data_IF_071756867320
#
_entry.id   IF_071756867320
#
_cell.length_a   1.000
_cell.length_b   1.000
_cell.length_c   1.000
_cell.angle_alpha   90.00
_cell.angle_beta   90.00
_cell.angle_gamma   90.00
#
_symmetry.space_group_name_H-M   'P 1'
#
loop_
_entity.id
_entity.type
_entity.pdbx_description
1 polymer ?
#
# COMPACT_ATOMS: atom_id res chain seq x y z
N UNK A 1 -1.64 40.80 -1.85
CA UNK A 1 -1.68 38.97 -1.20
C UNK A 1 0.06 38.54 -1.78
N UNK A 2 0.41 38.88 -0.75
CA UNK A 2 1.94 37.35 -0.74
C UNK A 2 1.53 36.38 -0.51
N UNK A 3 1.78 35.20 -1.85
CA UNK A 3 1.63 33.94 -2.14
C UNK A 3 2.72 33.74 -0.80
N UNK A 4 2.22 32.71 0.03
CA UNK A 4 3.38 32.03 0.78
C UNK A 4 4.51 31.01 -0.32
N UNK A 5 5.12 30.96 0.25
CA UNK A 5 5.88 30.17 -0.98
C UNK A 5 5.51 28.62 -0.42
N UNK A 6 4.95 27.89 -1.81
CA UNK A 6 4.90 26.91 -1.59
C UNK A 6 6.10 25.89 -1.16
N UNK A 7 5.38 25.46 0.25
CA UNK A 7 6.46 24.33 0.81
C UNK A 7 5.89 22.88 0.82
N UNK A 8 5.84 21.85 -0.25
CA UNK A 8 5.28 21.01 -0.35
C UNK A 8 5.56 19.93 0.35
N UNK A 9 6.59 19.61 1.19
CA UNK A 9 6.48 18.97 2.51
C UNK A 9 6.21 19.37 3.49
N UNK A 10 5.90 20.85 3.64
CA UNK A 10 4.99 21.30 5.07
C UNK A 10 3.56 20.99 4.44
N UNK A 11 3.23 21.15 3.45
CA UNK A 11 1.87 21.11 3.34
C UNK A 11 1.49 19.29 3.18
N UNK A 12 1.78 18.46 2.92
CA UNK A 12 2.34 17.29 2.89
C UNK A 12 2.02 16.64 4.33
N UNK A 13 3.03 17.50 5.16
CA UNK A 13 3.07 16.73 6.93
C UNK A 13 1.74 17.33 6.91
N UNK A 14 1.60 18.66 6.91
CA UNK A 14 0.17 19.07 7.57
C UNK A 14 -1.03 18.33 7.59
N UNK A 15 -1.31 18.17 6.17
CA UNK A 15 -2.71 17.74 5.73
C UNK A 15 -2.59 16.48 6.39
N UNK A 16 -1.49 15.45 6.42
CA UNK A 16 -1.44 14.25 6.90
C UNK A 16 -1.56 13.95 8.84
N UNK A 17 -1.07 15.16 9.34
CA UNK A 17 -1.61 15.40 10.82
C UNK A 17 -2.50 15.66 11.08
N UNK A 18 -3.28 17.36 10.07
CA UNK A 18 -4.60 17.35 10.31
C UNK A 18 -5.60 16.51 10.39
N UNK A 19 -5.47 15.57 9.24
CA UNK A 19 -6.67 14.80 9.16
C UNK A 19 -6.69 13.67 9.46
N UNK A 20 -5.93 13.45 10.19
CA UNK A 20 -5.11 12.31 11.03
C UNK A 20 -4.81 11.10 9.87
N UNK A 21 -4.59 11.16 8.96
CA UNK A 21 -4.18 9.86 8.55
C UNK A 21 -2.22 9.07 8.57
N UNK A 22 -3.23 7.70 8.48
CA UNK A 22 -2.38 6.84 9.05
C UNK A 22 -1.32 6.75 7.99
N UNK A 23 0.11 7.05 8.56
CA UNK A 23 1.32 6.99 7.65
C UNK A 23 2.33 5.42 7.57
N UNK A 24 2.72 5.17 6.75
CA UNK A 24 3.85 4.09 6.46
C UNK A 24 5.14 4.93 6.18
N UNK A 25 6.11 5.17 6.98
CA UNK A 25 7.71 5.81 7.16
C UNK A 25 8.44 4.80 6.69
N UNK A 26 8.97 4.86 5.65
CA UNK A 26 10.24 3.80 5.48
C UNK A 26 11.48 5.01 5.82
N UNK A 27 12.27 3.65 6.33
CA UNK A 27 13.52 4.45 6.63
C UNK A 27 14.77 3.91 5.47
N UNK A 28 15.88 4.47 5.53
CA UNK A 28 16.73 4.37 4.51
C UNK A 28 17.00 2.88 4.97
N UNK A 29 16.74 2.22 5.83
CA UNK A 29 17.34 0.88 6.30
C UNK A 29 16.85 -0.45 5.92
N UNK A 30 15.35 0.48 5.14
CA UNK A 30 14.34 -0.75 4.47
C UNK A 30 13.60 -1.23 6.12
N UNK A 31 13.72 -0.61 7.44
CA UNK A 31 12.96 -0.59 8.37
C UNK A 31 11.29 0.23 7.91
N UNK A 32 10.05 -0.40 8.07
CA UNK A 32 8.75 0.47 8.39
C UNK A 32 8.65 0.66 9.42
N UNK A 33 8.10 1.67 9.56
CA UNK A 33 7.45 2.35 10.95
C UNK A 33 5.82 2.63 10.56
N UNK A 34 4.93 2.32 11.24
CA UNK A 34 3.42 2.80 11.38
C UNK A 34 2.69 3.35 11.81
N UNK A 35 2.31 4.33 11.95
CA UNK A 35 1.66 5.46 12.77
C UNK A 35 0.44 6.47 12.61
N UNK A 36 0.71 7.67 13.08
CA UNK A 36 0.04 8.99 13.07
C UNK A 36 1.33 10.16 12.98
N UNK A 37 0.93 11.51 12.24
CA UNK A 37 2.28 12.19 12.84
C UNK A 37 1.42 13.14 13.67
N UNK A 38 2.04 13.03 14.12
CA UNK A 38 1.72 13.78 15.69
C UNK A 38 2.17 15.72 15.87
N UNK A 39 3.08 15.33 15.43
CA UNK A 39 4.16 16.97 15.09
C UNK A 39 5.52 16.68 14.08
N UNK A 40 5.97 17.65 13.63
CA UNK A 40 7.16 17.74 12.81
C UNK A 40 8.09 19.29 12.89
N UNK A 41 8.91 19.46 12.79
CA UNK A 41 9.80 20.32 12.36
C UNK A 41 10.71 20.18 11.04
N UNK A 42 11.57 21.41 10.69
CA UNK A 42 12.57 21.02 10.03
C UNK A 42 13.54 19.93 9.77
N UNK A 43 13.49 19.31 10.88
CA UNK A 43 14.25 18.12 11.20
C UNK A 43 14.22 16.75 11.22
N UNK A 44 12.66 16.74 11.97
CA UNK A 44 11.93 15.57 12.55
C UNK A 44 10.74 15.14 12.15
N UNK A 45 9.94 13.92 12.53
CA UNK A 45 8.31 13.92 12.25
C UNK A 45 8.56 13.32 14.04
N UNK A 46 7.62 14.01 15.11
CA UNK A 46 7.08 12.60 15.33
C UNK A 46 6.02 11.98 15.60
N UNK A 47 5.97 10.56 15.52
CA UNK A 47 5.34 9.07 14.81
C UNK A 47 4.57 8.57 16.30
N UNK A 48 3.15 8.53 15.93
CA UNK A 48 2.54 8.11 17.10
C UNK A 48 2.00 6.68 16.60
N UNK A 49 2.75 5.75 17.18
CA UNK A 49 2.22 4.25 17.25
C UNK A 49 1.70 3.23 17.94
N UNK A 50 1.35 2.87 18.00
CA UNK A 50 0.54 1.58 19.03
C UNK A 50 1.80 1.41 20.58
N UNK A 51 2.94 1.35 19.89
CA UNK A 51 4.28 0.63 20.66
C UNK A 51 4.26 2.12 21.16
N UNK A 52 4.07 3.24 21.12
CA UNK A 52 3.88 4.57 21.74
C UNK A 52 4.32 5.80 20.77
N UNK A 53 5.21 6.87 21.03
CA UNK A 53 5.87 8.17 20.41
C UNK A 53 7.01 8.09 20.18
N UNK A 54 7.85 8.23 18.78
CA UNK A 54 8.54 8.40 18.70
C UNK A 54 9.26 9.26 17.68
N UNK A 55 10.42 9.79 17.68
CA UNK A 55 10.95 11.07 16.79
C UNK A 55 11.87 10.12 15.87
N UNK A 56 11.66 10.65 14.94
CA UNK A 56 12.21 10.02 13.81
C UNK A 56 12.59 11.50 12.85
N UNK A 57 14.21 11.01 12.50
CA UNK A 57 14.93 11.93 11.48
C UNK A 57 14.51 12.32 10.27
N UNK A 58 14.69 12.94 9.72
CA UNK A 58 14.29 13.31 8.24
C UNK A 58 15.47 12.38 7.17
N UNK A 59 16.94 12.70 7.79
CA UNK A 59 17.92 11.59 7.10
C UNK A 59 17.88 10.61 7.00
N UNK A 60 17.17 9.42 7.84
CA UNK A 60 16.99 8.35 8.09
C UNK A 60 15.66 7.71 7.47
N UNK A 61 14.72 8.56 6.71
CA UNK A 61 13.64 8.55 5.97
C UNK A 61 13.80 8.39 4.75
N UNK A 62 13.57 7.23 4.17
CA UNK A 62 14.21 7.12 2.38
C UNK A 62 12.08 7.70 1.84
N UNK A 63 10.65 7.31 2.74
CA UNK A 63 9.58 7.66 1.79
C UNK A 63 8.47 8.06 3.19
N UNK A 64 7.91 8.63 3.13
CA UNK A 64 6.33 8.91 3.62
C UNK A 64 5.46 8.57 2.44
N UNK A 65 4.33 7.92 2.88
CA UNK A 65 2.82 6.98 2.10
C UNK A 65 1.75 7.05 3.12
N UNK A 66 0.85 7.49 2.56
CA UNK A 66 -0.66 6.72 3.79
C UNK A 66 -0.69 5.39 3.30
N UNK A 67 -1.21 4.65 4.79
CA UNK A 67 -0.83 3.43 5.33
C UNK A 67 -2.50 3.25 4.58
N UNK A 68 -3.08 2.49 3.97
CA UNK A 68 -4.70 2.09 4.02
C UNK A 68 -5.04 1.00 4.57
N UNK A 69 -3.70 0.33 5.26
CA UNK A 69 -3.89 -0.81 5.91
C UNK A 69 -4.55 -1.97 4.80
N UNK A 70 -4.36 -2.19 3.91
CA UNK A 70 -4.31 -2.90 2.50
C UNK A 70 -3.22 -3.28 3.00
N UNK A 71 -2.64 -5.04 2.74
CA UNK A 71 -1.18 -5.37 1.92
C UNK A 71 -1.02 -5.31 0.62
N UNK A 72 0.07 -4.63 0.51
CA UNK A 72 0.17 -4.38 -0.87
C UNK A 72 -0.08 -5.70 -1.94
N UNK A 73 -1.27 -5.46 -2.58
CA UNK A 73 -1.45 -6.45 -3.60
C UNK A 73 -0.54 -6.70 -4.66
N UNK A 74 0.32 -7.65 -4.62
CA UNK A 74 1.35 -8.17 -5.47
C UNK A 74 0.09 -8.40 -6.90
N UNK A 75 0.02 -7.35 -7.51
CA UNK A 75 -0.62 -7.63 -8.66
C UNK A 75 0.14 -8.54 -10.03
N UNK A 76 0.53 -9.41 -9.34
CA UNK A 76 0.80 -10.54 -10.98
C UNK A 76 -0.14 -10.31 -11.67
N UNK A 77 0.50 -9.88 -12.28
CA UNK A 77 -0.31 -10.34 -13.59
C UNK A 77 -1.74 -11.31 -13.90
N UNK A 78 -2.46 -11.17 -13.73
CA UNK A 78 -3.34 -11.99 -13.88
C UNK A 78 -3.93 -11.75 -15.29
N UNK A 79 -3.65 -12.90 -16.30
CA UNK A 79 -3.89 -13.18 -18.12
C UNK A 79 -5.36 -13.68 -17.64
N UNK A 80 -6.13 -13.84 -18.04
CA UNK A 80 -7.54 -14.39 -18.48
C UNK A 80 -6.70 -15.24 -19.69
N UNK A 81 -6.53 -16.81 -19.47
CA UNK A 81 -6.04 -17.79 -20.18
C UNK A 81 -7.85 -18.28 -20.78
N UNK A 82 -8.13 -18.09 -22.02
CA UNK A 82 -9.97 -17.96 -22.23
C UNK A 82 -9.73 -19.69 -22.27
N UNK A 83 -10.57 -20.71 -21.86
CA UNK A 83 -11.09 -21.76 -21.78
C UNK A 83 -12.10 -21.34 -23.17
N UNK A 84 -11.53 -21.45 -24.26
CA UNK A 84 -12.71 -22.14 -25.30
C UNK A 84 -12.08 -23.67 -25.95
N UNK A 85 -13.09 -24.34 -25.03
CA UNK A 85 -13.22 -25.64 -25.00
C UNK A 85 -14.35 -25.88 -25.82
N UNK A 86 -14.38 -26.17 -27.24
CA UNK A 86 -15.72 -27.09 -27.76
C UNK A 86 -16.34 -28.23 -27.21
N UNK A 87 -17.50 -28.38 -27.33
CA UNK A 87 -18.16 -29.57 -26.31
C UNK A 87 -18.25 -30.47 -27.80
N UNK A 88 -17.63 -31.93 -26.81
CA UNK A 88 -17.02 -32.86 -27.59
C UNK A 88 -18.88 -33.77 -27.84
N UNK A 89 -19.57 -33.97 -29.13
CA UNK A 89 -20.36 -34.98 -29.41
C UNK A 89 -20.21 -36.37 -29.00
N UNK A 90 -21.00 -36.96 -28.64
CA UNK A 90 -20.95 -38.44 -28.33
C UNK A 90 -22.00 -39.11 -29.44
N UNK A 91 -21.72 -39.79 -30.24
CA UNK A 91 -22.17 -40.64 -30.87
C UNK A 91 -22.63 -41.88 -30.25
N UNK A 92 -24.02 -42.80 -30.52
CA UNK A 92 -24.43 -44.02 -30.25
C UNK A 92 -23.69 -44.92 -30.87
N UNK A 93 -23.02 -45.95 -30.04
CA UNK A 93 -22.17 -47.49 -30.42
C UNK A 93 -22.28 -48.17 -29.45
N UNK A 94 -23.14 -49.12 -29.56
CA UNK A 94 -23.12 -51.00 -29.26
C UNK A 94 -22.18 -50.99 -27.98
N UNK A 95 -23.28 -51.88 -27.53
CA UNK A 95 -22.38 -52.67 -25.94
C UNK A 95 -23.67 -54.21 -25.88
N UNK A 96 -23.59 -54.90 -26.53
CA UNK A 96 -23.46 -56.40 -27.28
C UNK A 96 -23.80 -57.06 -25.97
N UNK A 97 -24.44 -58.18 -25.56
CA UNK A 97 -24.48 -59.64 -24.75
C UNK A 97 -23.43 -59.94 -24.33
N UNK A 98 -23.71 -60.44 -23.01
CA UNK A 98 -22.79 -61.64 -22.94
C UNK A 98 -23.91 -62.29 -21.63
N UNK A 99 -23.68 -64.06 -22.34
CA UNK A 99 -23.84 -65.10 -21.26
C UNK A 99 -22.71 -65.80 -20.96
#
# INVERSE_FOLDING_TARGET
>A
MVQKPDEPQYDLLNAAREERVRVAVFLVNGIRLVGYIESFDRHVVILRAPTGVQVVYKHAISTIQPDTGKPPTNRRHDTPHGDDRPPRRTGPGDGHRQG
#
